data_IF_553903477702
#
_entry.id   IF_553903477702
#
_cell.length_a   1.000
_cell.length_b   1.000
_cell.length_c   1.000
_cell.angle_alpha   90.00
_cell.angle_beta   90.00
_cell.angle_gamma   90.00
#
_symmetry.space_group_name_H-M   'P 1'
#
loop_
_entity.id
_entity.type
_entity.pdbx_description
1 polymer ?
#
# COMPACT_ATOMS: atom_id res chain seq x y z
N UNK A 1 16.05 -14.58 42.04
CA UNK A 1 16.45 -15.09 43.71
C UNK A 1 15.63 -16.10 43.96
N UNK A 2 14.45 -16.96 43.91
CA UNK A 2 13.65 -18.04 43.53
C UNK A 2 14.54 -19.36 43.11
N UNK A 3 14.60 -19.27 41.59
CA UNK A 3 15.94 -19.96 40.95
C UNK A 3 16.59 -20.71 42.01
N UNK A 4 17.16 -19.39 42.61
CA UNK A 4 18.55 -19.91 43.08
C UNK A 4 18.47 -20.60 44.49
N UNK A 5 17.17 -20.36 45.01
CA UNK A 5 16.94 -21.04 46.57
C UNK A 5 16.48 -22.17 46.28
N UNK A 6 15.77 -22.88 44.65
CA UNK A 6 15.46 -24.36 44.62
C UNK A 6 16.48 -25.06 44.03
N UNK A 7 17.83 -24.25 44.16
CA UNK A 7 18.72 -25.12 43.62
C UNK A 7 19.74 -24.91 44.17
N UNK A 8 19.79 -24.38 45.16
CA UNK A 8 21.02 -24.61 46.28
C UNK A 8 20.86 -25.99 46.69
N UNK A 9 22.19 -26.45 46.92
CA UNK A 9 22.97 -27.47 47.32
C UNK A 9 23.86 -27.63 48.21
N UNK A 10 23.77 -27.45 49.80
CA UNK A 10 24.57 -27.10 51.08
C UNK A 10 26.20 -28.41 50.58
N UNK A 11 25.61 -29.07 50.19
CA UNK A 11 26.84 -29.97 50.49
C UNK A 11 28.32 -29.33 49.41
N UNK A 12 27.55 -28.80 48.88
CA UNK A 12 28.65 -28.14 47.88
C UNK A 12 29.81 -27.09 48.77
N UNK A 13 29.77 -26.72 49.64
CA UNK A 13 30.32 -26.19 50.72
C UNK A 13 30.85 -24.46 50.44
N UNK A 14 29.50 -23.70 49.66
CA UNK A 14 29.48 -22.87 49.20
C UNK A 14 28.18 -21.92 49.98
N UNK A 15 28.30 -20.75 50.25
CA UNK A 15 27.02 -20.03 50.96
C UNK A 15 26.44 -19.56 50.27
N UNK A 16 25.08 -20.12 50.38
CA UNK A 16 23.75 -19.56 49.57
C UNK A 16 24.16 -17.90 49.20
N UNK A 17 24.27 -16.96 49.72
CA UNK A 17 24.33 -15.84 49.45
C UNK A 17 25.39 -15.90 47.82
N UNK A 18 26.62 -16.42 47.60
CA UNK A 18 27.36 -16.44 46.90
C UNK A 18 27.01 -17.16 45.62
N UNK A 19 26.03 -17.93 45.96
CA UNK A 19 25.45 -18.71 44.38
C UNK A 19 24.01 -18.76 44.26
N UNK A 20 23.17 -17.64 45.18
CA UNK A 20 21.85 -17.04 44.27
C UNK A 20 22.29 -15.56 44.07
N UNK A 21 23.07 -15.17 44.67
CA UNK A 21 24.00 -14.04 43.56
C UNK A 21 24.53 -14.05 42.62
N UNK A 22 25.42 -15.40 42.13
CA UNK A 22 25.17 -15.56 40.35
C UNK A 22 24.05 -15.45 39.96
N UNK A 23 22.80 -16.49 40.40
CA UNK A 23 21.68 -16.72 39.88
C UNK A 23 20.49 -15.30 39.37
N UNK A 24 21.26 -14.49 40.25
CA UNK A 24 19.67 -13.48 40.33
C UNK A 24 20.84 -12.60 39.17
N UNK A 25 22.31 -12.29 39.28
CA UNK A 25 23.09 -11.54 37.82
C UNK A 25 22.59 -12.30 37.04
N UNK A 26 22.69 -13.34 36.56
CA UNK A 26 21.97 -14.75 35.27
C UNK A 26 21.00 -14.36 34.95
N UNK A 27 19.94 -14.27 36.01
CA UNK A 27 18.60 -13.58 35.37
C UNK A 27 18.15 -11.86 35.13
N UNK A 28 18.71 -10.93 35.41
CA UNK A 28 18.91 -9.36 35.00
C UNK A 28 19.86 -9.84 33.44
N UNK A 29 20.81 -10.27 33.72
CA UNK A 29 21.60 -10.52 31.62
C UNK A 29 20.44 -10.91 31.56
N UNK A 30 19.67 -12.10 31.57
CA UNK A 30 18.61 -12.86 30.57
C UNK A 30 17.52 -11.83 30.02
N UNK A 31 17.13 -10.80 31.40
CA UNK A 31 16.04 -10.00 30.82
C UNK A 31 16.52 -8.61 30.24
N UNK A 32 17.76 -8.37 30.40
CA UNK A 32 18.22 -6.96 29.68
C UNK A 32 18.52 -7.90 27.98
N UNK A 33 18.71 -9.21 28.32
CA UNK A 33 19.09 -9.59 26.52
C UNK A 33 17.76 -10.23 25.74
N UNK A 34 16.53 -9.79 26.63
CA UNK A 34 15.18 -10.79 26.04
C UNK A 34 14.80 -8.91 25.80
N UNK A 35 15.01 -8.00 26.79
CA UNK A 35 14.47 -6.47 26.30
C UNK A 35 15.54 -5.26 25.05
N UNK A 36 16.64 -6.14 24.69
CA UNK A 36 17.14 -5.14 24.10
C UNK A 36 16.42 -5.15 22.59
N UNK A 37 15.73 -5.86 22.09
CA UNK A 37 14.79 -5.79 21.00
C UNK A 37 14.05 -4.67 20.80
N UNK A 38 13.95 -4.23 22.00
CA UNK A 38 12.41 -3.12 22.73
C UNK A 38 12.99 -1.34 22.64
N UNK A 39 14.84 -2.03 22.68
CA UNK A 39 15.24 -0.19 23.04
C UNK A 39 15.54 0.06 21.75
N UNK A 40 15.14 -0.12 20.97
CA UNK A 40 15.00 0.97 19.44
C UNK A 40 13.64 1.67 19.28
N UNK A 41 12.39 0.84 20.32
CA UNK A 41 11.13 1.26 20.05
C UNK A 41 10.94 2.86 20.98
N UNK A 42 10.57 3.72 20.29
CA UNK A 42 10.30 5.43 20.97
C UNK A 42 9.18 5.17 21.16
N UNK A 43 8.30 6.05 22.22
CA UNK A 43 7.09 6.09 22.22
C UNK A 43 6.68 7.47 21.24
N UNK A 44 5.29 7.30 20.95
CA UNK A 44 4.92 8.14 20.51
C UNK A 44 4.65 9.69 20.73
N UNK A 45 4.00 9.67 21.83
CA UNK A 45 4.17 10.69 23.08
C UNK A 45 5.34 11.07 23.72
N UNK A 46 6.20 10.60 22.68
CA UNK A 46 7.64 11.70 23.57
C UNK A 46 7.74 13.08 22.76
N UNK A 47 8.13 13.70 23.45
CA UNK A 47 8.82 15.02 22.31
C UNK A 47 10.01 15.20 21.89
N UNK A 48 9.40 15.50 20.43
CA UNK A 48 10.75 15.62 19.88
C UNK A 48 11.57 16.66 20.10
N UNK A 49 10.56 17.92 20.28
CA UNK A 49 11.37 18.94 20.26
C UNK A 49 10.05 20.09 21.01
N UNK A 50 10.86 20.78 22.09
CA UNK A 50 10.21 21.68 22.72
C UNK A 50 10.53 23.11 22.33
N UNK A 51 9.44 24.16 21.99
CA UNK A 51 9.81 25.25 21.69
C UNK A 51 10.42 26.11 23.13
N UNK A 52 10.77 27.64 23.04
CA UNK A 52 11.29 28.13 23.86
C UNK A 52 9.42 28.48 25.07
N UNK A 53 8.67 28.53 24.61
CA UNK A 53 7.21 28.89 25.08
C UNK A 53 6.86 27.67 26.07
N UNK A 54 7.29 26.41 25.50
CA UNK A 54 7.64 25.37 26.19
C UNK A 54 5.98 24.10 25.77
N UNK A 55 5.90 24.57 24.29
CA UNK A 55 4.96 23.54 23.38
C UNK A 55 5.93 22.06 23.47
N UNK A 56 5.40 21.62 23.70
CA UNK A 56 6.18 19.94 23.13
C UNK A 56 5.62 19.39 21.61
N UNK A 57 6.53 18.73 20.55
CA UNK A 57 6.17 18.55 19.44
C UNK A 57 6.43 17.34 19.43
N UNK A 58 5.49 16.40 19.03
CA UNK A 58 5.16 14.94 19.49
C UNK A 58 5.54 14.11 18.17
N UNK A 59 6.01 13.16 18.08
CA UNK A 59 6.14 12.03 17.03
C UNK A 59 4.65 11.96 16.68
N UNK A 60 3.92 11.97 17.23
CA UNK A 60 2.35 11.86 16.70
C UNK A 60 2.06 12.63 15.70
N UNK A 61 2.56 14.16 16.25
CA UNK A 61 2.06 15.11 15.13
C UNK A 61 2.85 15.05 13.92
N UNK A 62 3.58 14.99 13.37
CA UNK A 62 4.69 14.35 12.05
C UNK A 62 4.43 13.29 11.69
N UNK A 63 3.67 12.09 12.01
CA UNK A 63 3.55 11.03 11.68
C UNK A 63 2.16 11.14 10.63
N UNK A 64 2.31 11.64 9.76
CA UNK A 64 1.09 11.63 8.73
C UNK A 64 0.62 10.38 8.12
N UNK A 65 -0.73 10.24 7.03
CA UNK A 65 -0.26 9.10 6.01
C UNK A 65 0.24 9.57 4.91
N UNK A 66 0.22 8.31 4.14
CA UNK A 66 0.92 8.35 3.36
C UNK A 66 0.28 9.67 2.12
N UNK A 67 0.89 10.19 1.59
CA UNK A 67 0.40 12.14 0.34
C UNK A 67 -0.66 11.53 -0.63
N UNK A 68 -0.38 9.94 -0.78
CA UNK A 68 -1.65 9.47 -1.81
C UNK A 68 -2.38 9.18 -1.72
N UNK A 69 -3.31 9.50 -0.27
CA UNK A 69 -4.60 8.79 0.21
C UNK A 69 -5.90 9.19 -0.78
N UNK A 70 -5.78 10.58 -0.76
CA UNK A 70 -6.58 11.58 -0.70
C UNK A 70 -5.89 12.08 -2.72
N UNK A 71 -5.09 12.36 -3.21
CA UNK A 71 -4.71 12.72 -4.34
C UNK A 71 -5.17 11.63 -5.23
N UNK A 72 -5.15 10.37 -5.16
CA UNK A 72 -5.55 9.40 -6.01
C UNK A 72 -6.77 9.25 -6.57
N UNK A 73 -7.77 9.08 -5.39
CA UNK A 73 -9.15 9.19 -5.99
C UNK A 73 -9.41 10.19 -6.86
N UNK A 74 -8.76 11.57 -6.62
CA UNK A 74 -9.45 12.69 -7.46
C UNK A 74 -8.94 12.72 -8.63
N UNK A 75 -7.51 11.96 -8.70
CA UNK A 75 -6.95 12.31 -10.17
C UNK A 75 -7.26 10.78 -10.59
N UNK A 76 -7.81 10.34 -10.40
CA UNK A 76 -8.48 8.56 -10.94
C UNK A 76 -9.76 9.61 -11.23
N UNK A 77 -10.59 9.62 -10.56
CA UNK A 77 -11.89 10.73 -11.34
C UNK A 77 -11.68 11.07 -12.29
N UNK A 78 -10.73 12.37 -12.24
CA UNK A 78 -10.70 13.29 -13.42
C UNK A 78 -10.07 12.25 -14.65
N UNK A 79 -9.18 11.43 -14.39
CA UNK A 79 -9.10 11.18 -15.84
C UNK A 79 -9.86 10.13 -16.55
N UNK A 80 -10.88 9.42 -15.65
CA UNK A 80 -12.34 8.88 -15.99
C UNK A 80 -12.93 10.13 -16.34
N UNK A 81 -13.03 11.55 -16.80
CA UNK A 81 -14.23 11.72 -17.08
C UNK A 81 -13.50 12.58 -18.53
N UNK A 82 -12.04 12.65 -18.53
CA UNK A 82 -11.63 12.87 -19.58
C UNK A 82 -11.80 12.04 -20.47
N UNK A 83 -11.42 10.42 -20.32
CA UNK A 83 -11.39 9.16 -21.23
C UNK A 83 -12.93 9.30 -21.80
N UNK A 84 -14.03 9.22 -20.76
CA UNK A 84 -15.47 9.51 -21.02
C UNK A 84 -15.59 10.79 -22.04
N UNK A 85 -14.90 11.98 -22.23
CA UNK A 85 -15.45 13.05 -23.05
C UNK A 85 -14.69 12.11 -24.21
N UNK A 86 -13.40 12.19 -24.36
CA UNK A 86 -12.73 11.46 -25.39
C UNK A 86 -13.53 10.87 -25.99
N UNK A 87 -14.07 9.35 -25.74
CA UNK A 87 -15.01 8.23 -25.79
C UNK A 87 -15.98 9.04 -26.87
N UNK A 88 -16.70 10.06 -26.66
CA UNK A 88 -18.00 10.73 -26.72
C UNK A 88 -17.86 11.50 -28.18
N UNK A 89 -16.65 11.54 -28.56
CA UNK A 89 -16.04 11.94 -29.83
C UNK A 89 -16.04 10.86 -30.74
N UNK A 90 -16.04 9.87 -30.54
CA UNK A 90 -16.25 8.66 -31.53
C UNK A 90 -17.30 8.83 -32.06
N UNK A 91 -17.15 8.10 -33.44
CA UNK A 91 -18.05 7.81 -34.10
C UNK A 91 -19.21 6.69 -33.82
N UNK A 92 -19.88 6.43 -33.94
CA UNK A 92 -21.12 5.50 -33.14
C UNK A 92 -20.62 4.09 -33.39
N UNK A 93 -19.98 3.66 -34.63
CA UNK A 93 -19.28 2.30 -35.27
C UNK A 93 -17.94 2.50 -34.00
N UNK A 94 -17.39 3.39 -34.10
CA UNK A 94 -15.81 3.39 -33.28
C UNK A 94 -16.40 3.19 -32.12
N UNK A 95 -17.04 3.80 -31.41
CA UNK A 95 -17.18 3.63 -29.91
C UNK A 95 -17.57 2.45 -29.70
N UNK A 96 -18.75 1.62 -30.60
CA UNK A 96 -19.35 0.23 -29.93
C UNK A 96 -17.77 -0.92 -29.93
N UNK A 97 -17.16 -0.48 -30.93
CA UNK A 97 -15.98 -0.98 -31.34
C UNK A 97 -15.10 -1.23 -29.67
N UNK A 98 -14.63 -0.10 -28.98
CA UNK A 98 -14.26 0.64 -27.96
C UNK A 98 -15.60 -0.03 -26.30
N UNK A 99 -15.99 -0.08 -26.80
CA UNK A 99 -17.21 -0.44 -25.73
C UNK A 99 -17.61 -1.97 -25.41
N UNK A 100 -17.33 -2.60 -26.38
CA UNK A 100 -16.83 -4.13 -26.73
C UNK A 100 -15.86 -4.66 -26.44
N UNK A 101 -15.00 -4.29 -26.88
CA UNK A 101 -13.64 -3.90 -26.43
C UNK A 101 -12.97 -4.44 -24.98
N UNK A 102 -13.68 -3.45 -24.17
CA UNK A 102 -12.88 -2.87 -22.93
C UNK A 102 -14.40 -3.00 -22.16
N UNK A 103 -14.88 -3.02 -22.25
CA UNK A 103 -16.50 -3.62 -21.74
C UNK A 103 -16.75 -2.47 -20.63
N UNK A 104 -16.90 -1.30 -21.62
CA UNK A 104 -17.23 -0.14 -21.12
C UNK A 104 -18.77 0.13 -21.44
N UNK A 105 -20.11 0.84 -20.78
CA UNK A 105 -20.92 0.76 -21.01
C UNK A 105 -22.17 -0.28 -21.17
N UNK A 106 -21.72 -1.21 -20.86
CA UNK A 106 -22.13 -2.87 -21.53
C UNK A 106 -22.65 -3.19 -20.03
N UNK A 107 -23.96 -3.98 -20.02
CA UNK A 107 -24.87 -4.36 -18.50
C UNK A 107 -24.09 -5.39 -18.14
N UNK A 108 -23.11 -5.92 -18.87
CA UNK A 108 -22.31 -7.32 -17.93
C UNK A 108 -20.89 -6.88 -17.54
N UNK A 109 -20.75 -5.60 -18.22
CA UNK A 109 -19.01 -5.44 -17.59
C UNK A 109 -18.00 -5.98 -18.84
N UNK A 110 -18.23 -7.08 -19.52
CA UNK A 110 -17.46 -8.47 -20.22
C UNK A 110 -16.75 -7.95 -21.18
N UNK A 111 -15.35 -7.84 -21.32
CA UNK A 111 -14.64 -7.76 -22.53
C UNK A 111 -14.54 -8.59 -23.66
N UNK A 112 -14.72 -8.03 -24.68
CA UNK A 112 -14.81 -9.19 -26.03
C UNK A 112 -13.62 -9.10 -26.82
N UNK A 113 -12.81 -10.22 -27.43
CA UNK A 113 -11.41 -10.34 -27.78
C UNK A 113 -11.95 -9.76 -29.38
N UNK A 114 -10.32 -9.15 -30.09
CA UNK A 114 -10.90 -8.70 -31.71
C UNK A 114 -11.52 -10.37 -32.52
N UNK A 115 -11.53 -10.65 -32.39
CA UNK A 115 -11.83 -12.02 -32.90
C UNK A 115 -13.86 -11.69 -32.57
N UNK A 116 -14.04 -12.30 -31.70
CA UNK A 116 -15.54 -11.70 -31.11
C UNK A 116 -16.03 -10.67 -31.70
N UNK A 117 -15.53 -9.63 -31.13
CA UNK A 117 -16.06 -8.31 -31.87
C UNK A 117 -15.86 -8.40 -33.42
N UNK A 118 -14.81 -9.21 -34.26
CA UNK A 118 -15.31 -9.08 -35.91
C UNK A 118 -16.04 -9.80 -36.35
N UNK A 119 -16.34 -11.16 -35.49
CA UNK A 119 -17.38 -12.10 -36.13
C UNK A 119 -18.92 -11.43 -35.56
N UNK A 120 -18.68 -10.78 -34.64
CA UNK A 120 -20.53 -9.95 -34.12
C UNK A 120 -20.47 -8.60 -35.11
N UNK A 121 -19.41 -7.99 -36.09
CA UNK A 121 -19.82 -6.91 -36.64
C UNK A 121 -19.52 -7.51 -38.10
N UNK A 122 -19.33 -8.89 -38.54
CA UNK A 122 -19.33 -9.48 -39.77
C UNK A 122 -18.05 -8.92 -40.60
N UNK A 123 -16.77 -8.60 -40.05
CA UNK A 123 -15.24 -8.14 -40.42
C UNK A 123 -14.66 -8.92 -40.30
N UNK A 124 -13.55 -8.49 -40.73
CA UNK A 124 -12.61 -9.50 -40.37
C UNK A 124 -11.62 -8.98 -38.71
N UNK A 125 -10.82 -9.73 -38.09
CA UNK A 125 -10.22 -9.73 -36.79
C UNK A 125 -9.29 -8.90 -37.24
N UNK A 126 -8.66 -8.72 -38.49
CA UNK A 126 -8.03 -7.83 -39.04
C UNK A 126 -8.24 -6.51 -39.29
N UNK A 127 -8.96 -6.61 -39.60
CA UNK A 127 -9.84 -5.08 -40.09
C UNK A 127 -9.90 -4.17 -38.66
N UNK A 128 -10.69 -5.18 -37.59
CA UNK A 128 -10.97 -4.80 -36.31
C UNK A 128 -9.55 -4.10 -35.44
N UNK A 129 -8.33 -4.84 -35.69
CA UNK A 129 -7.24 -4.78 -35.34
C UNK A 129 -6.73 -3.34 -35.79
N UNK A 130 -6.98 -2.92 -36.81
CA UNK A 130 -6.60 -1.76 -37.68
C UNK A 130 -7.29 -0.43 -37.41
N UNK A 131 -8.92 -0.60 -36.74
CA UNK A 131 -9.59 -0.16 -36.14
C UNK A 131 -9.46 0.66 -35.06
N UNK A 132 -9.13 -0.09 -34.63
CA UNK A 132 -8.91 -0.03 -32.70
C UNK A 132 -7.56 0.80 -32.51
N UNK A 133 -6.14 0.16 -33.09
CA UNK A 133 -5.19 1.03 -33.50
C UNK A 133 -5.51 2.70 -33.56
N UNK A 134 -6.44 2.67 -34.68
CA UNK A 134 -6.38 4.11 -35.02
C UNK A 134 -7.54 5.20 -33.96
N UNK A 135 -8.07 3.85 -33.23
CA UNK A 135 -9.31 4.84 -32.59
C UNK A 135 -8.42 5.34 -31.07
N UNK A 136 -7.16 4.33 -30.84
CA UNK A 136 -6.31 4.65 -29.42
C UNK A 136 -5.52 5.66 -29.81
N UNK A 137 -5.17 5.96 -31.39
CA UNK A 137 -4.36 7.09 -31.76
C UNK A 137 -4.72 8.16 -31.92
N UNK A 138 -6.45 8.19 -31.59
CA UNK A 138 -7.07 9.40 -31.72
C UNK A 138 -7.58 9.85 -30.79
N UNK A 139 -8.03 8.75 -29.15
CA UNK A 139 -8.05 8.80 -27.89
C UNK A 139 -7.11 9.38 -27.24
N UNK A 140 -5.98 9.11 -27.43
CA UNK A 140 -4.29 9.67 -27.16
C UNK A 140 -4.34 11.01 -27.65
N UNK A 141 -4.77 11.24 -28.06
CA UNK A 141 -4.66 13.02 -28.88
C UNK A 141 -5.54 13.86 -28.60
N UNK A 142 -7.03 13.20 -28.48
CA UNK A 142 -8.09 13.80 -28.04
C UNK A 142 -7.40 14.26 -26.09
N UNK A 143 -7.26 12.92 -25.18
CA UNK A 143 -6.49 13.17 -23.92
C UNK A 143 -5.88 14.15 -23.73
N UNK A 144 -4.59 14.50 -24.74
CA UNK A 144 -3.60 15.38 -24.53
C UNK A 144 -4.03 16.64 -25.08
N UNK A 145 -4.87 16.73 -25.20
CA UNK A 145 -5.65 18.24 -25.37
C UNK A 145 -6.20 18.69 -24.17
N UNK A 146 -6.64 17.70 -23.76
CA UNK A 146 -7.55 18.17 -22.58
C UNK A 146 -6.18 18.41 -21.06
N UNK A 147 -5.47 18.17 -21.17
CA UNK A 147 -4.59 18.66 -20.19
C UNK A 147 -4.01 19.26 -20.66
#
# INVERSE_FOLDING_TARGET
LIKGINTFNPDKNIKLATYASRCIENEILMYLRRNSKTKLEVSIDEPLNVDWDGNELLLSDILGTDEDVVGKDMETDVERKLLKTAIEKLSGRERMIIELRFGLNTSDGEEKTQKEVADMLGISQSYISRLEKKIMGRLKKEIVRFE
#
